data_IF_824674636245
#
_entry.id   IF_824674636245
#
_cell.length_a   1.000
_cell.length_b   1.000
_cell.length_c   1.000
_cell.angle_alpha   90.00
_cell.angle_beta   90.00
_cell.angle_gamma   90.00
#
_symmetry.space_group_name_H-M   'P 1'
#
loop_
_entity.id
_entity.type
_entity.pdbx_description
1 polymer ?
#
# COMPACT_ATOMS: atom_id res chain seq x y z
N UNK A 1 -15.59 -5.50 -9.48
CA UNK A 1 -15.36 -4.06 -9.07
C UNK A 1 -14.09 -3.95 -8.27
N UNK A 2 -12.63 -3.94 -8.68
CA UNK A 2 -11.28 -4.02 -8.06
C UNK A 2 -11.50 -3.45 -7.36
N UNK A 3 -11.49 -4.04 -6.05
CA UNK A 3 -11.14 -3.39 -4.21
C UNK A 3 -9.97 -3.62 -4.22
N UNK A 4 -9.54 -2.32 -3.06
CA UNK A 4 -8.16 -1.98 -2.82
C UNK A 4 -7.50 -3.37 -2.22
N UNK A 5 -8.70 -4.07 -1.61
CA UNK A 5 -8.62 -5.70 -0.77
C UNK A 5 -7.60 -6.57 -2.27
N UNK A 6 -8.55 -6.23 -3.38
CA UNK A 6 -7.71 -7.05 -4.24
C UNK A 6 -6.07 -7.20 -4.56
N UNK A 7 -5.24 -5.42 -4.16
CA UNK A 7 -4.40 -5.43 -4.97
C UNK A 7 -3.58 -6.40 -3.07
N UNK A 8 -3.96 -5.90 -1.88
CA UNK A 8 -3.64 -6.54 -0.95
C UNK A 8 -3.62 -8.11 -0.99
N UNK A 9 -4.73 -8.56 -1.09
CA UNK A 9 -4.96 -9.95 -1.07
C UNK A 9 -3.64 -11.12 -2.60
N UNK A 10 -4.03 -10.52 -3.45
CA UNK A 10 -2.78 -10.59 -4.58
C UNK A 10 -1.41 -10.83 -4.14
N UNK A 11 -1.08 -9.64 -3.25
CA UNK A 11 0.25 -9.25 -2.72
C UNK A 11 0.70 -10.40 -1.70
N UNK A 12 -0.45 -10.37 -0.51
CA UNK A 12 -0.56 -11.27 0.83
C UNK A 12 0.94 -11.37 1.34
N UNK A 13 1.60 -10.33 0.82
CA UNK A 13 3.16 -10.44 1.41
C UNK A 13 3.41 -9.92 2.83
N UNK A 14 3.10 -10.18 4.31
CA UNK A 14 3.87 -9.84 5.33
C UNK A 14 4.53 -8.73 5.29
N UNK A 15 4.89 -7.50 5.76
CA UNK A 15 6.10 -6.83 5.07
C UNK A 15 7.54 -7.38 6.39
N UNK A 16 6.90 -8.12 7.40
CA UNK A 16 7.84 -8.79 8.27
C UNK A 16 8.40 -9.80 7.69
N UNK A 17 7.56 -10.73 7.34
CA UNK A 17 7.98 -12.18 6.59
C UNK A 17 9.30 -11.85 5.44
N UNK A 18 8.77 -10.60 4.55
CA UNK A 18 9.46 -10.06 3.63
C UNK A 18 10.90 -9.47 4.20
N UNK A 19 11.17 -8.24 5.16
CA UNK A 19 12.30 -8.14 5.69
C UNK A 19 13.24 -9.62 6.04
N UNK A 20 12.28 -10.43 6.77
CA UNK A 20 13.12 -11.80 7.41
C UNK A 20 13.76 -12.38 6.12
N UNK A 21 13.05 -12.86 4.95
CA UNK A 21 13.32 -13.53 4.05
C UNK A 21 14.37 -12.68 3.43
N UNK A 22 14.46 -11.63 3.31
CA UNK A 22 15.50 -10.53 2.67
C UNK A 22 16.30 -11.06 3.63
N UNK A 23 16.97 -10.70 4.69
CA UNK A 23 17.64 -10.87 5.80
C UNK A 23 18.46 -12.16 5.38
N UNK A 24 17.82 -13.61 5.47
CA UNK A 24 17.92 -14.95 5.13
C UNK A 24 18.45 -15.28 3.87
N UNK A 25 17.91 -14.35 3.09
CA UNK A 25 18.52 -15.00 1.60
C UNK A 25 19.57 -13.87 0.97
N UNK A 26 20.08 -13.09 1.85
CA UNK A 26 20.89 -11.89 1.25
C UNK A 26 20.67 -11.10 0.56
N UNK A 27 19.47 -10.29 0.06
CA UNK A 27 18.69 -9.38 -0.66
C UNK A 27 18.07 -10.20 -1.83
N UNK A 28 18.79 -11.52 -2.01
CA UNK A 28 17.64 -12.14 -3.50
C UNK A 28 15.79 -12.27 -3.45
N UNK A 29 15.87 -12.26 -2.31
CA UNK A 29 14.31 -12.66 -2.11
C UNK A 29 13.53 -11.36 -2.44
N UNK A 30 14.25 -9.87 -2.32
CA UNK A 30 13.97 -8.69 -2.56
C UNK A 30 13.25 -8.42 -4.28
N UNK A 31 13.96 -8.87 -4.56
CA UNK A 31 14.61 -9.08 -6.49
C UNK A 31 13.02 -9.92 -6.96
N UNK A 32 12.82 -11.00 -6.20
CA UNK A 32 11.62 -12.08 -6.45
C UNK A 32 10.16 -11.74 -6.42
N UNK A 33 10.48 -10.71 -5.30
CA UNK A 33 9.34 -10.12 -4.78
C UNK A 33 8.83 -8.98 -5.80
N UNK A 34 9.63 -8.49 -5.95
CA UNK A 34 9.71 -7.14 -6.94
C UNK A 34 9.23 -7.63 -8.25
N UNK A 35 9.67 -8.67 -9.23
CA UNK A 35 9.72 -9.56 -10.26
C UNK A 35 8.22 -9.85 -10.18
N UNK A 36 7.17 -10.79 -8.86
CA UNK A 36 6.45 -11.27 -9.13
C UNK A 36 5.43 -10.33 -8.47
N UNK A 37 4.98 -9.32 -7.83
CA UNK A 37 4.05 -8.46 -7.53
C UNK A 37 4.52 -6.54 -8.71
N UNK A 38 5.62 -6.39 -9.18
CA UNK A 38 5.49 -4.96 -10.07
C UNK A 38 4.34 -5.36 -10.98
N UNK A 39 4.24 -6.40 -11.68
CA UNK A 39 3.07 -7.04 -12.47
C UNK A 39 1.68 -7.05 -12.28
N UNK A 40 1.52 -7.19 -10.91
CA UNK A 40 0.08 -6.84 -10.00
C UNK A 40 -0.02 -5.72 -9.94
N UNK A 41 0.91 -5.15 -9.41
CA UNK A 41 0.82 -3.57 -9.28
C UNK A 41 0.41 -2.78 -10.28
N UNK A 42 1.06 -3.31 -11.57
CA UNK A 42 0.30 -2.56 -13.34
C UNK A 42 -0.83 -2.74 -13.86
N UNK A 43 -1.00 -4.04 -13.63
CA UNK A 43 -2.65 -4.84 -14.04
C UNK A 43 -3.80 -3.98 -12.90
N UNK A 44 -3.82 -3.74 -11.57
CA UNK A 44 -4.66 -3.22 -10.74
C UNK A 44 -4.48 -1.83 -10.93
N UNK A 45 -3.71 -0.91 -10.83
CA UNK A 45 -3.54 0.45 -11.01
C UNK A 45 -3.54 0.74 -12.68
N UNK A 46 -3.88 -0.31 -13.31
CA UNK A 46 -3.96 0.47 -14.82
C UNK A 46 -2.18 1.62 -15.53
N UNK A 47 -1.48 1.65 -14.77
CA UNK A 47 -0.29 1.91 -14.91
C UNK A 47 0.76 1.26 -15.00
N UNK A 48 1.61 1.81 -15.98
CA UNK A 48 3.00 0.97 -15.84
C UNK A 48 4.64 1.55 -15.33
N UNK A 49 4.26 1.10 -14.32
CA UNK A 49 5.73 1.24 -13.43
C UNK A 49 6.21 1.09 -13.65
N UNK A 50 6.80 -0.28 -13.95
CA UNK A 50 8.31 -0.71 -14.04
C UNK A 50 8.22 -1.79 -15.04
N UNK A 51 9.32 -1.89 -16.24
CA UNK A 51 9.29 -2.97 -16.91
C UNK A 51 10.16 -4.29 -17.09
N UNK A 52 9.98 -5.21 -17.08
CA UNK A 52 10.78 -6.55 -16.79
C UNK A 52 12.52 -6.20 -17.02
N UNK A 53 12.57 -5.51 -17.97
CA UNK A 53 13.88 -4.87 -18.53
C UNK A 53 14.79 -4.34 -17.44
N UNK A 54 14.14 -3.55 -16.54
CA UNK A 54 14.31 -3.17 -15.57
C UNK A 54 14.43 -3.96 -14.33
N UNK A 55 13.92 -4.51 -14.04
CA UNK A 55 14.03 -5.63 -12.79
C UNK A 55 15.15 -6.48 -13.01
N UNK A 56 15.53 -7.08 -14.31
CA UNK A 56 16.54 -7.52 -14.79
C UNK A 56 17.86 -7.21 -14.76
N UNK A 57 17.48 -5.56 -15.05
CA UNK A 57 19.02 -4.37 -14.62
C UNK A 57 19.61 -5.09 -13.27
N UNK A 58 18.19 -4.79 -12.20
CA UNK A 58 18.82 -4.41 -10.85
C UNK A 58 19.39 -6.03 -10.78
N UNK A 59 18.85 -7.13 -11.06
CA UNK A 59 19.59 -8.16 -11.01
C UNK A 59 20.75 -8.85 -11.30
N UNK A 60 20.83 -7.90 -12.43
CA UNK A 60 22.51 -8.06 -13.14
C UNK A 60 23.49 -7.28 -12.05
N UNK A 61 22.95 -5.93 -11.18
CA UNK A 61 23.68 -5.00 -10.94
C UNK A 61 24.04 -5.49 -9.83
N UNK A 62 23.29 -6.67 -8.99
CA UNK A 62 23.50 -7.08 -8.08
C UNK A 62 23.92 -7.99 -7.76
N UNK A 63 23.82 -8.71 -8.89
CA UNK A 63 24.68 -10.23 -8.79
C UNK A 63 26.14 -9.88 -9.30
N UNK A 64 26.35 -9.18 -10.15
CA UNK A 64 27.76 -8.96 -10.49
C UNK A 64 28.23 -7.90 -9.81
N UNK A 65 28.01 -7.11 -8.89
CA UNK A 65 27.99 -6.28 -7.92
C UNK A 65 28.59 -7.06 -6.73
N UNK A 66 27.77 -8.20 -6.15
CA UNK A 66 28.26 -8.98 -5.27
C UNK A 66 29.68 -9.66 -5.84
N UNK A 67 29.19 -10.22 -6.57
CA UNK A 67 30.37 -11.19 -7.81
C UNK A 67 31.86 -10.30 -7.91
N UNK A 68 31.78 -9.39 -8.13
CA UNK A 68 32.96 -8.37 -8.33
C UNK A 68 33.56 -7.50 -6.83
N UNK A 69 32.37 -7.43 -6.42
CA UNK A 69 33.31 -6.71 -5.01
C UNK A 69 34.11 -8.39 -3.79
N UNK A 70 33.67 -9.31 -4.19
CA UNK A 70 34.26 -10.67 -3.35
C UNK A 70 35.59 -10.54 -4.36
N UNK A 71 35.78 -10.22 -5.39
CA UNK A 71 37.64 -10.26 -6.05
C UNK A 71 38.61 -9.88 -5.47
N UNK A 72 39.38 -10.57 -5.58
CA UNK A 72 40.95 -10.23 -5.36
C UNK A 72 41.84 -8.96 -5.87
N UNK A 73 41.12 -8.57 -6.64
CA UNK A 73 41.83 -7.56 -8.04
C UNK A 73 40.55 -6.42 -7.48
N UNK A 74 41.71 -5.40 -7.24
CA UNK A 74 41.25 -4.06 -7.34
C UNK A 74 40.40 -3.29 -8.01
N UNK A 75 40.55 -3.20 -9.51
CA UNK A 75 40.19 -3.19 -10.24
C UNK A 75 38.48 -3.65 -10.21
N UNK A 76 37.88 -4.79 -10.05
CA UNK A 76 37.13 -5.25 -9.70
C UNK A 76 36.20 -5.19 -9.03
N UNK A 77 37.09 -5.17 -7.33
CA UNK A 77 36.59 -4.21 -6.39
C UNK A 77 35.55 -3.19 -6.56
N UNK A 78 36.38 -2.30 -7.15
CA UNK A 78 35.74 -1.07 -7.07
C UNK A 78 34.37 -0.97 -8.14
N UNK A 79 35.03 -1.58 -9.07
CA UNK A 79 33.25 -2.10 -9.97
C UNK A 79 32.29 -2.52 -9.68
N UNK A 80 32.29 -3.78 -8.63
CA UNK A 80 31.53 -4.30 -7.66
C UNK A 80 30.51 -3.47 -6.73
N UNK A 81 31.33 -2.48 -6.33
CA UNK A 81 31.38 -1.05 -5.03
C UNK A 81 30.15 -0.33 -6.18
N UNK A 82 30.46 0.50 -7.17
CA UNK A 82 29.83 0.84 -8.25
C UNK A 82 28.26 0.11 -8.61
N UNK A 83 28.80 -0.92 -8.83
CA UNK A 83 27.34 -1.76 -9.40
C UNK A 83 26.51 -2.09 -7.70
N UNK A 84 27.37 -1.95 -7.01
CA UNK A 84 26.37 -2.22 -5.44
C UNK A 84 25.27 -1.22 -5.57
N UNK A 85 26.18 0.16 -5.44
CA UNK A 85 25.69 1.53 -5.44
C UNK A 85 24.43 1.88 -6.49
N UNK A 86 24.81 1.37 -7.63
CA UNK A 86 24.09 1.62 -8.66
C UNK A 86 22.36 0.67 -8.80
N UNK A 87 22.61 -0.67 -8.31
CA UNK A 87 21.92 -1.26 -7.73
C UNK A 87 20.97 -0.72 -6.75
N UNK A 88 21.20 0.09 -5.76
CA UNK A 88 21.11 0.80 -4.91
C UNK A 88 19.63 1.68 -5.04
N UNK A 89 20.50 2.71 -6.11
CA UNK A 89 19.79 3.62 -6.46
C UNK A 89 18.56 3.17 -7.47
N UNK A 90 18.96 2.21 -8.27
CA UNK A 90 17.56 1.40 -8.61
C UNK A 90 15.98 0.89 -8.41
N UNK A 91 16.84 0.38 -7.03
CA UNK A 91 15.72 0.16 -6.15
C UNK A 91 15.02 1.64 -5.53
N UNK A 92 15.71 2.53 -5.39
CA UNK A 92 14.50 3.73 -4.98
C UNK A 92 14.44 4.44 -5.95
N UNK A 93 14.56 4.50 -6.93
CA UNK A 93 13.76 5.01 -8.20
C UNK A 93 12.40 4.13 -8.37
N UNK A 94 12.89 2.83 -8.33
CA UNK A 94 11.35 1.90 -8.54
C UNK A 94 10.57 2.27 -7.90
N UNK A 95 10.96 1.72 -6.08
CA UNK A 95 10.17 2.22 -5.35
C UNK A 95 9.10 3.84 -5.27
N UNK A 96 9.89 5.32 -5.77
CA UNK A 96 9.47 5.98 -6.05
C UNK A 96 8.13 6.33 -6.94
N UNK A 97 8.43 5.51 -8.44
CA UNK A 97 7.37 4.66 -8.96
C UNK A 97 6.21 4.23 -8.68
N UNK A 98 6.66 3.34 -8.01
CA UNK A 98 5.35 2.80 -7.14
C UNK A 98 4.53 3.46 -6.43
N UNK A 99 5.66 4.48 -5.78
CA UNK A 99 4.47 4.97 -4.46
C UNK A 99 3.81 6.14 -5.64
N UNK A 100 4.06 7.26 -6.55
CA UNK A 100 2.83 7.89 -7.60
C UNK A 100 1.95 7.09 -7.92
N UNK A 101 2.23 5.90 -8.29
CA UNK A 101 1.52 4.73 -8.51
C UNK A 101 0.16 4.55 -7.71
N UNK A 102 0.89 4.06 -6.31
CA UNK A 102 -0.72 3.81 -5.53
C UNK A 102 -0.80 5.13 -5.22
N UNK A 103 -0.22 6.38 -5.02
CA UNK A 103 -1.21 7.37 -4.73
C UNK A 103 -1.78 8.05 -5.48
N UNK A 104 -1.64 8.18 -7.53
CA UNK A 104 -2.52 7.90 -8.06
C UNK A 104 -4.02 6.88 -8.35
N UNK A 105 -3.52 6.06 -8.16
CA UNK A 105 -4.35 4.94 -7.73
C UNK A 105 -5.57 4.99 -6.60
N UNK A 106 -5.41 5.42 -5.79
CA UNK A 106 -6.64 5.78 -4.39
C UNK A 106 -6.68 7.18 -4.87
N UNK A 107 -6.37 8.34 -5.21
CA UNK A 107 -6.81 9.33 -6.00
C UNK A 107 -8.01 9.32 -6.81
N UNK A 108 -8.11 8.32 -8.06
CA UNK A 108 -8.56 8.20 -8.89
C UNK A 108 -9.95 7.33 -8.27
N UNK A 109 -9.81 6.11 -7.58
CA UNK A 109 -10.65 5.26 -7.03
C UNK A 109 -11.33 6.32 -5.99
N UNK A 110 -10.92 6.60 -4.64
CA UNK A 110 -11.69 6.41 -3.61
C UNK A 110 -11.57 8.17 -3.09
N UNK A 111 -11.08 8.95 -4.38
CA UNK A 111 -10.93 10.70 -4.07
C UNK A 111 -10.85 10.99 -2.79
N UNK A 112 -9.78 9.93 -2.34
CA UNK A 112 -8.78 10.29 -0.77
C UNK A 112 -7.14 10.36 -1.07
N UNK A 113 -6.97 11.62 -0.65
CA UNK A 113 -5.25 10.97 -0.39
C UNK A 113 -5.01 10.48 0.58
N UNK A 114 -3.71 9.66 -0.41
CA UNK A 114 -3.08 9.00 0.38
C UNK A 114 -1.67 9.34 0.70
N UNK A 115 -0.91 10.09 1.75
CA UNK A 115 0.17 10.79 2.00
C UNK A 115 1.10 9.66 2.05
N UNK A 116 2.38 9.19 0.59
CA UNK A 116 2.98 8.28 1.80
C UNK A 116 3.85 9.47 1.53
N UNK A 117 4.99 8.84 2.68
CA UNK A 117 6.38 9.71 3.08
C UNK A 117 7.49 9.35 2.50
N UNK A 118 7.85 10.60 1.61
CA UNK A 118 9.09 10.37 0.56
C UNK A 118 10.55 9.78 1.25
N UNK A 119 10.68 10.66 2.88
CA UNK A 119 11.80 10.02 3.70
C UNK A 119 11.85 8.47 3.67
N UNK A 120 10.65 7.62 4.07
CA UNK A 120 10.36 6.48 3.87
C UNK A 120 10.31 5.65 3.29
N UNK A 121 10.19 6.55 1.96
CA UNK A 121 10.17 5.33 0.49
C UNK A 121 11.97 5.63 0.12
N UNK A 122 12.62 6.75 0.66
CA UNK A 122 14.29 6.36 0.00
C UNK A 122 14.88 5.62 1.09
N UNK A 123 14.94 5.21 2.24
CA UNK A 123 15.35 4.41 3.85
C UNK A 123 14.69 3.45 3.25
N UNK A 124 13.64 2.98 3.04
CA UNK A 124 13.02 1.76 3.14
C UNK A 124 12.62 0.78 1.92
N UNK A 125 12.75 1.91 1.03
CA UNK A 125 12.34 1.75 -0.33
C UNK A 125 11.52 0.79 -0.66
N UNK A 126 11.96 -0.36 -1.54
CA UNK A 126 10.17 -1.59 -1.78
C UNK A 126 9.48 -2.27 -0.51
N UNK A 127 10.59 -2.07 0.66
CA UNK A 127 9.57 -2.60 1.72
C UNK A 127 8.87 -1.10 2.39
N UNK A 128 8.92 -0.43 2.44
CA UNK A 128 7.80 1.03 2.13
C UNK A 128 6.45 0.34 1.61
N UNK A 129 6.83 0.96 0.03
CA UNK A 129 6.08 0.06 -0.60
C UNK A 129 4.70 -1.28 0.09
N UNK A 130 5.43 -2.14 0.01
CA UNK A 130 4.90 -3.29 0.61
C UNK A 130 4.38 -2.98 1.69
N UNK A 131 4.58 -1.98 2.73
CA UNK A 131 4.10 -1.43 3.95
C UNK A 131 2.84 -0.67 3.56
N UNK A 132 2.51 -0.20 2.60
CA UNK A 132 1.55 1.07 2.06
C UNK A 132 0.48 -0.14 1.62
N UNK A 133 1.04 -0.76 0.55
CA UNK A 133 0.16 -1.77 -0.04
C UNK A 133 -0.91 -2.66 1.17
N UNK A 134 -0.14 -3.20 1.84
CA UNK A 134 -0.66 -3.77 3.57
C UNK A 134 -1.52 -2.48 4.07
N UNK A 135 -1.50 -1.44 4.37
CA UNK A 135 -2.06 -0.48 4.84
C UNK A 135 -3.00 -0.13 3.99
N UNK A 136 -3.18 -0.29 2.31
CA UNK A 136 -4.07 0.54 2.08
C UNK A 136 -5.48 -0.70 2.08
N UNK A 137 -5.40 -1.82 2.02
CA UNK A 137 -6.61 -2.90 2.24
C UNK A 137 -6.94 -2.41 4.07
N UNK A 138 -5.91 -2.40 4.75
CA UNK A 138 -7.03 -1.73 6.10
C UNK A 138 -7.79 -0.49 6.11
N UNK A 139 -7.30 0.35 5.25
CA UNK A 139 -8.08 1.87 4.99
C UNK A 139 -9.53 1.38 4.54
N UNK A 140 -9.73 0.76 3.57
CA UNK A 140 -10.79 -0.31 2.40
C UNK A 140 -11.38 -0.71 4.04
N UNK A 141 -10.89 -1.38 4.98
CA UNK A 141 -11.78 -2.28 5.76
C UNK A 141 -12.61 -0.87 6.55
N UNK A 142 -12.01 -0.08 7.42
CA UNK A 142 -12.07 1.24 8.17
C UNK A 142 -13.12 1.57 7.42
N UNK A 143 -12.78 2.24 6.31
CA UNK A 143 -14.19 3.08 5.32
C UNK A 143 -15.02 2.57 5.04
N UNK A 144 -15.27 0.99 4.89
CA UNK A 144 -16.48 -0.02 5.28
C UNK A 144 -17.25 -0.13 5.55
N UNK A 145 -16.36 -0.21 7.25
CA UNK A 145 -17.25 -0.06 8.51
C UNK A 145 -18.32 1.30 8.74
N UNK A 146 -17.16 2.42 8.31
CA UNK A 146 -18.28 3.70 8.36
C UNK A 146 -18.69 4.15 7.96
N UNK A 147 -19.23 3.53 6.58
CA UNK A 147 -20.12 3.43 5.44
C UNK A 147 -21.30 2.73 6.53
N UNK A 148 -21.46 1.45 6.76
CA UNK A 148 -22.23 0.67 7.47
C UNK A 148 -22.68 1.32 8.31
N UNK A 149 -22.16 1.59 9.39
CA UNK A 149 -22.55 2.42 10.50
C UNK A 149 -23.17 4.33 9.97
N UNK A 150 -22.74 4.49 9.11
CA UNK A 150 -23.68 5.99 8.95
C UNK A 150 -25.17 4.83 8.05
N UNK A 151 -25.15 4.07 7.51
CA UNK A 151 -26.61 3.28 7.18
C UNK A 151 -27.02 3.09 8.21
N UNK A 152 -26.71 2.36 9.11
CA UNK A 152 -27.15 1.90 10.27
C UNK A 152 -28.34 3.41 11.03
N UNK A 153 -27.28 3.92 11.31
CA UNK A 153 -27.67 5.29 12.04
C UNK A 153 -29.01 6.04 11.14
N UNK A 154 -28.72 6.13 10.01
CA UNK A 154 -29.53 6.70 9.00
C UNK A 154 -31.29 5.77 8.67
N UNK A 155 -31.14 4.73 8.78
CA UNK A 155 -32.03 4.06 8.39
C UNK A 155 -32.94 3.52 10.61
N UNK A 156 -31.94 3.94 11.51
CA UNK A 156 -32.93 4.25 12.98
C UNK A 156 -33.19 5.40 12.94
N UNK A 157 -32.93 6.95 12.04
CA UNK A 157 -33.57 7.97 12.05
C UNK A 157 -34.88 7.90 11.47
N UNK A 158 -34.27 7.01 10.15
CA UNK A 158 -36.23 7.17 9.52
C UNK A 158 -37.38 5.72 10.42
N UNK A 159 -36.80 5.40 11.28
CA UNK A 159 -37.53 4.29 11.49
C UNK A 159 -37.86 5.22 13.18
N UNK A 160 -37.11 6.34 13.51
CA UNK A 160 -37.59 7.43 14.15
C UNK A 160 -38.88 8.04 14.18
N UNK A 161 -38.31 8.88 12.70
CA UNK A 161 -39.33 9.25 12.44
C UNK A 161 -40.69 8.92 11.57
N UNK A 162 -40.84 7.72 11.31
CA UNK A 162 -42.24 6.87 10.84
C UNK A 162 -42.48 6.88 12.34
N UNK A 163 -42.15 6.34 13.73
CA UNK A 163 -42.68 6.53 14.72
C UNK A 163 -43.42 7.88 15.34
N UNK A 164 -42.43 8.83 15.09
CA UNK A 164 -43.29 10.09 15.30
C UNK A 164 -44.35 10.25 14.66
N UNK A 165 -44.32 10.19 13.11
CA UNK A 165 -45.67 10.60 11.96
C UNK A 165 -46.43 9.29 12.85
N UNK A 166 -46.22 8.27 13.45
CA UNK A 166 -47.58 7.18 14.02
C UNK A 166 -48.15 8.09 15.05
N UNK A 167 -47.43 9.26 15.77
CA UNK A 167 -47.85 9.44 16.71
C UNK A 167 -47.60 8.88 18.30
N UNK A 168 -46.42 7.84 17.96
CA UNK A 168 -46.30 6.94 19.56
C UNK A 168 -45.24 7.79 19.88
N UNK A 169 -44.13 8.43 19.66
CA UNK A 169 -43.28 9.41 20.22
C UNK A 169 -43.82 11.09 20.00
N UNK A 170 -43.06 11.83 20.79
CA UNK A 170 -43.37 13.45 20.98
C UNK A 170 -42.10 13.84 20.24
N UNK A 171 -42.22 14.72 20.08
CA UNK A 171 -41.17 16.35 19.11
C UNK A 171 -39.70 15.86 20.08
N UNK A 172 -40.18 15.92 20.97
CA UNK A 172 -38.69 16.01 22.31
C UNK A 172 -38.30 14.96 22.56
N UNK A 173 -38.60 13.83 22.35
CA UNK A 173 -37.98 12.08 22.55
C UNK A 173 -37.56 11.74 21.09
N UNK A 174 -37.92 12.33 19.94
CA UNK A 174 -37.57 12.06 19.12
C UNK A 174 -35.96 13.13 18.98
N UNK A 175 -36.33 14.77 19.28
CA UNK A 175 -35.28 15.26 19.22
C UNK A 175 -33.64 14.74 20.19
N UNK A 176 -34.29 13.73 21.45
CA UNK A 176 -33.07 13.61 22.28
C UNK A 176 -33.04 12.52 21.75
N UNK A 177 -33.37 11.14 20.93
CA UNK A 177 -32.76 10.13 20.62
C UNK A 177 -31.91 10.79 19.50
N UNK A 178 -32.51 11.12 18.74
CA UNK A 178 -31.44 12.06 17.26
C UNK A 178 -29.96 12.35 17.22
N UNK A 179 -30.31 13.64 18.80
CA UNK A 179 -29.20 13.90 19.36
C UNK A 179 -28.19 12.74 20.00
N UNK A 180 -28.50 11.89 20.65
CA UNK A 180 -28.18 10.60 20.96
C UNK A 180 -27.37 9.94 20.09
N UNK A 181 -28.02 9.57 19.12
CA UNK A 181 -26.98 8.96 17.56
C UNK A 181 -26.34 10.00 17.20
N UNK A 182 -26.15 11.07 17.19
CA UNK A 182 -25.37 11.85 16.52
C UNK A 182 -24.42 11.92 17.07
N UNK A 183 -24.36 12.67 18.57
CA UNK A 183 -23.83 12.90 19.08
C UNK A 183 -22.54 11.59 20.43
N UNK A 184 -23.37 10.71 20.14
CA UNK A 184 -22.54 9.30 20.80
C UNK A 184 -21.41 8.77 20.07
N UNK A 185 -21.18 9.42 18.97
CA UNK A 185 -20.24 8.87 17.83
C UNK A 185 -19.07 9.94 17.42
N UNK A 186 -18.79 10.86 18.32
CA UNK A 186 -17.72 11.89 18.03
C UNK A 186 -16.84 11.78 19.51
#
# INVERSE_FOLDING_TARGET
>A
MSSLTDLKDRIDTKTLNMVLLTFATGGIYTILWLYRNYSIIDEITETKTINDTFVIWIAVCVGLGSLFGSSYDQALMIIGGILSIASTVLYIVCAFKMKTCLQNYVLNKFKMEFPMNGFYTFIFSIFYINYCINDLGKLESRQRVKSSEYENIAQQLEKLAELKEKGIINEEEFNSQKAKLLNGNV
#
